data_IF_438628546187
#
_entry.id   IF_438628546187
#
_cell.length_a   1.000
_cell.length_b   1.000
_cell.length_c   1.000
_cell.angle_alpha   90.00
_cell.angle_beta   90.00
_cell.angle_gamma   90.00
#
_symmetry.space_group_name_H-M   'P 1'
#
loop_
_entity.id
_entity.type
_entity.pdbx_description
1 polymer ?
#
# COMPACT_ATOMS: atom_id res chain seq x y z
N UNK A 1 6.77 12.03 -4.29
CA UNK A 1 6.44 10.45 -4.58
C UNK A 1 4.70 10.54 -4.52
N UNK A 2 4.00 10.49 -6.29
CA UNK A 2 1.90 11.08 -6.03
C UNK A 2 2.05 9.41 -5.42
N UNK A 3 0.73 9.32 -4.97
CA UNK A 3 0.09 8.42 -3.95
C UNK A 3 -0.20 6.59 -5.55
N UNK A 4 -0.27 7.30 -6.37
CA UNK A 4 -0.43 6.60 -7.90
C UNK A 4 0.50 6.02 -8.21
N UNK A 5 2.02 6.83 -8.19
CA UNK A 5 3.55 5.71 -8.65
C UNK A 5 3.11 4.56 -7.97
N UNK A 6 3.06 4.79 -6.30
CA UNK A 6 3.38 4.08 -5.45
C UNK A 6 2.44 2.65 -5.76
N UNK A 7 1.26 3.13 -6.29
CA UNK A 7 0.02 1.94 -6.50
C UNK A 7 0.83 1.20 -7.79
N UNK A 8 0.83 1.61 -8.52
CA UNK A 8 1.20 1.68 -10.06
C UNK A 8 2.74 0.11 -10.05
N UNK A 9 3.51 1.34 -9.09
CA UNK A 9 4.94 0.15 -8.42
C UNK A 9 4.52 -1.15 -8.05
N UNK A 10 3.99 -1.11 -7.03
CA UNK A 10 3.03 -2.47 -6.64
C UNK A 10 2.63 -3.06 -7.79
N UNK A 11 1.12 -2.66 -8.16
CA UNK A 11 0.70 -3.82 -9.23
C UNK A 11 1.97 -4.30 -10.54
N UNK A 12 2.58 -3.67 -10.78
CA UNK A 12 3.94 -4.26 -11.87
C UNK A 12 5.17 -5.61 -10.74
N UNK A 13 5.02 -5.18 -9.83
CA UNK A 13 6.01 -6.03 -9.12
C UNK A 13 5.19 -6.85 -8.63
N UNK A 14 3.67 -7.08 -8.21
CA UNK A 14 2.65 -8.10 -8.12
C UNK A 14 2.44 -9.38 -9.25
N UNK A 15 2.42 -8.32 -10.80
CA UNK A 15 2.03 -9.09 -11.75
C UNK A 15 3.69 -10.07 -11.79
N UNK A 16 4.24 -9.60 -12.44
CA UNK A 16 5.84 -10.04 -12.07
C UNK A 16 6.18 -11.17 -11.33
N UNK A 17 5.08 -12.15 -10.62
CA UNK A 17 4.69 -13.08 -9.82
C UNK A 17 5.99 -14.43 -10.30
N UNK A 18 6.77 -14.64 -11.78
CA UNK A 18 7.56 -15.73 -12.10
C UNK A 18 8.96 -15.76 -11.63
N UNK A 19 9.24 -14.80 -11.05
CA UNK A 19 11.05 -15.13 -10.31
C UNK A 19 10.58 -15.55 -8.80
N UNK A 20 11.28 -16.46 -8.25
CA UNK A 20 11.25 -16.98 -6.80
C UNK A 20 12.23 -16.11 -5.95
N UNK A 21 12.25 -14.36 -6.35
CA UNK A 21 13.88 -13.98 -5.76
C UNK A 21 13.44 -13.34 -4.23
N UNK A 22 14.06 -13.23 -3.15
CA UNK A 22 14.14 -12.80 -1.95
C UNK A 22 13.72 -11.32 -1.81
N UNK A 23 14.61 -10.86 -2.92
CA UNK A 23 14.63 -9.40 -3.05
C UNK A 23 13.72 -8.53 -3.57
N UNK A 24 12.87 -9.80 -4.07
CA UNK A 24 11.35 -8.61 -4.67
C UNK A 24 10.14 -8.78 -3.05
N UNK A 25 10.32 -10.10 -2.70
CA UNK A 25 9.51 -10.01 -0.97
C UNK A 25 10.25 -8.72 -0.10
N UNK A 26 11.02 -8.70 0.36
CA UNK A 26 11.51 -7.38 0.85
C UNK A 26 11.26 -6.00 0.43
N UNK A 27 10.85 -5.82 -1.28
CA UNK A 27 10.66 -4.91 -1.47
C UNK A 27 9.25 -4.82 -1.57
N UNK A 28 8.10 -5.90 -1.57
CA UNK A 28 6.77 -6.11 -1.42
C UNK A 28 6.60 -5.37 0.16
N UNK A 29 7.31 -5.75 0.98
CA UNK A 29 7.55 -5.51 2.51
C UNK A 29 7.56 -3.83 2.76
N UNK A 30 8.71 -3.01 2.29
CA UNK A 30 8.92 -1.80 2.21
C UNK A 30 7.79 -1.35 1.48
N UNK A 31 7.42 -1.54 0.50
CA UNK A 31 6.25 -0.56 0.13
C UNK A 31 5.08 -0.74 0.90
N UNK A 32 4.64 -2.12 1.52
CA UNK A 32 3.87 -1.94 2.66
C UNK A 32 3.60 -1.61 3.99
N UNK A 33 5.29 -0.94 4.29
CA UNK A 33 5.82 -0.44 5.24
C UNK A 33 5.07 1.17 4.93
N UNK A 34 5.42 1.67 3.85
CA UNK A 34 5.46 2.54 3.12
C UNK A 34 3.89 3.37 3.16
N UNK A 35 3.08 2.18 2.70
CA UNK A 35 1.92 2.16 2.70
C UNK A 35 1.02 2.17 4.57
N UNK A 36 1.53 1.68 4.92
CA UNK A 36 1.19 1.68 6.21
C UNK A 36 1.95 3.21 7.09
N UNK A 37 2.88 3.85 7.14
CA UNK A 37 2.86 4.80 7.57
C UNK A 37 2.16 5.85 7.00
N UNK A 38 1.95 5.70 5.68
CA UNK A 38 0.83 6.59 5.12
C UNK A 38 -0.83 6.58 5.48
N UNK A 39 -1.25 5.64 6.08
CA UNK A 39 -2.58 5.34 6.29
C UNK A 39 -2.50 6.37 7.90
N UNK A 40 -1.53 5.80 8.46
CA UNK A 40 -1.29 6.31 10.23
C UNK A 40 -1.43 7.84 9.69
N UNK A 41 -0.18 8.54 8.39
CA UNK A 41 -0.49 10.10 7.83
C UNK A 41 -1.89 10.26 7.84
N UNK A 42 -2.50 9.65 7.30
CA UNK A 42 -3.63 10.00 6.38
C UNK A 42 -5.23 10.05 7.75
N UNK A 43 -4.85 8.97 8.97
CA UNK A 43 -5.67 8.93 10.05
C UNK A 43 -5.23 10.43 10.88
N UNK A 44 -4.49 10.36 11.15
CA UNK A 44 -3.94 11.61 11.69
C UNK A 44 -4.78 13.05 11.51
N UNK A 45 -4.55 13.10 9.73
CA UNK A 45 -5.00 14.48 9.08
C UNK A 45 -5.97 14.65 8.90
N UNK A 46 -7.09 13.27 8.79
CA UNK A 46 -8.67 13.66 9.12
C UNK A 46 -9.03 13.82 10.38
N UNK A 47 -8.24 12.97 11.75
CA UNK A 47 -8.64 13.48 12.91
C UNK A 47 -8.60 15.00 13.00
N UNK A 48 -7.80 15.92 12.62
CA UNK A 48 -8.00 17.04 12.53
C UNK A 48 -8.41 17.72 11.66
N UNK A 49 -9.23 17.65 10.76
CA UNK A 49 -9.70 18.10 9.77
C UNK A 49 -10.97 18.73 9.74
N UNK A 50 -11.79 19.91 10.17
CA UNK A 50 -12.74 20.28 9.87
C UNK A 50 -13.40 20.46 8.95
N UNK A 51 -13.13 21.19 7.67
CA UNK A 51 -13.33 21.06 6.07
C UNK A 51 -13.64 20.02 6.07
N UNK A 52 -15.31 19.86 5.71
CA UNK A 52 -15.98 18.54 4.97
C UNK A 52 -15.69 18.14 3.21
N UNK A 53 -15.32 18.68 2.95
CA UNK A 53 -14.86 18.57 1.60
C UNK A 53 -13.08 17.61 1.20
N UNK A 54 -12.09 19.09 2.38
CA UNK A 54 -10.94 17.87 2.42
C UNK A 54 -11.05 16.29 3.31
N UNK A 55 -11.98 16.24 4.45
CA UNK A 55 -12.44 15.24 5.20
C UNK A 55 -12.72 14.14 4.08
N UNK A 56 -13.85 14.63 3.19
CA UNK A 56 -14.51 13.51 2.27
C UNK A 56 -13.02 12.92 0.96
N UNK A 57 -11.80 13.78 0.88
CA UNK A 57 -10.98 13.44 0.16
C UNK A 57 -10.28 12.33 1.06
N UNK A 58 -9.13 12.90 2.23
CA UNK A 58 -8.42 12.13 2.79
C UNK A 58 -9.21 10.99 3.47
N UNK A 59 -10.94 10.73 3.58
CA UNK A 59 -11.37 9.28 3.83
C UNK A 59 -11.50 8.67 2.58
N UNK A 60 -11.68 9.01 1.40
CA UNK A 60 -11.42 8.23 0.43
C UNK A 60 -9.64 7.74 -0.08
N UNK A 61 -8.86 8.39 0.42
CA UNK A 61 -7.48 8.60 0.41
C UNK A 61 -7.01 7.46 1.34
N UNK A 62 -7.64 7.38 2.49
CA UNK A 62 -7.48 6.11 3.45
C UNK A 62 -8.44 5.06 2.66
N UNK A 63 -9.54 5.33 2.40
CA UNK A 63 -9.82 3.65 1.76
C UNK A 63 -8.85 3.20 0.66
N UNK A 64 -8.67 3.84 0.25
CA UNK A 64 -8.05 3.31 -1.56
C UNK A 64 -6.34 3.06 -0.52
N UNK A 65 -5.55 3.68 0.19
CA UNK A 65 -4.54 3.14 0.84
C UNK A 65 -4.91 1.58 1.84
N UNK A 66 -5.67 1.75 2.38
CA UNK A 66 -6.25 0.49 3.35
C UNK A 66 -7.03 -0.82 2.41
N UNK A 67 -7.20 -0.58 0.93
CA UNK A 67 -7.97 -1.72 0.06
C UNK A 67 -6.13 -2.15 -0.39
N UNK A 68 -5.25 -0.96 -0.88
CA UNK A 68 -4.44 -1.42 -1.48
C UNK A 68 -2.97 -2.04 -0.23
N UNK A 69 -3.18 -1.53 0.47
CA UNK A 69 -2.06 -2.78 1.85
C UNK A 69 -3.11 -4.04 1.88
N UNK A 70 -4.32 -4.10 1.96
CA UNK A 70 -4.53 -5.29 1.81
C UNK A 70 -4.59 -6.57 0.98
N UNK A 71 -4.97 -5.73 -0.28
CA UNK A 71 -4.27 -6.25 -1.52
C UNK A 71 -3.11 -6.92 -1.53
N UNK A 72 -1.71 -5.88 -1.24
CA UNK A 72 -0.46 -6.32 -0.75
C UNK A 72 -0.20 -7.28 -0.21
N UNK A 73 -0.49 -7.16 1.22
CA UNK A 73 -0.33 -8.45 2.25
C UNK A 73 -1.20 -9.78 1.78
N UNK A 74 -2.37 -9.85 1.28
CA UNK A 74 -2.20 -11.05 1.26
C UNK A 74 -1.89 -11.58 -0.42
N UNK A 75 -1.44 -10.39 -0.67
CA UNK A 75 -0.53 -11.08 -2.05
C UNK A 75 0.69 -11.00 -1.54
N UNK A 76 1.63 -11.37 -0.32
CA UNK A 76 2.57 -11.20 0.42
C UNK A 76 2.86 -12.28 0.75
N UNK A 77 1.41 -12.62 1.34
CA UNK A 77 0.65 -13.92 1.68
C UNK A 77 1.16 -14.96 1.23
N UNK A 78 0.29 -15.30 0.00
CA UNK A 78 0.59 -16.13 -1.53
C UNK A 78 1.88 -16.38 -1.97
N UNK A 79 2.47 -14.87 -1.93
CA UNK A 79 4.30 -15.46 -2.35
C UNK A 79 5.23 -15.95 -1.10
N UNK A 80 4.65 -16.01 -0.02
CA UNK A 80 5.58 -16.55 1.22
C UNK A 80 5.58 -17.31 0.83
N UNK A 81 5.27 -18.69 0.44
CA UNK A 81 5.59 -20.01 0.57
C UNK A 81 6.44 -19.88 -1.18
N UNK A 82 6.63 -18.76 -2.03
CA UNK A 82 7.51 -18.65 -2.94
C UNK A 82 8.91 -17.76 -2.38
N UNK A 83 8.92 -16.85 -1.45
CA UNK A 83 9.64 -16.22 -1.07
C UNK A 83 10.94 -16.92 0.11
N UNK A 84 11.22 -18.18 -0.16
CA UNK A 84 11.84 -18.58 0.31
C UNK A 84 13.17 -19.01 -0.71
#
# INVERSE_FOLDING_TARGET
>A
MKINDLLENLKKRLEKAELSDKAKCDRIDELLDQLKKKEQRLIKKLDGEKDSKKYKRLKTDLKIVQAQHKKGTKRRDELSKKCK
#
